data_IF_381920242580
#
_entry.id   IF_381920242580
#
_cell.length_a   1.000
_cell.length_b   1.000
_cell.length_c   1.000
_cell.angle_alpha   90.00
_cell.angle_beta   90.00
_cell.angle_gamma   90.00
#
_symmetry.space_group_name_H-M   'P 1'
#
loop_
_entity.id
_entity.type
_entity.pdbx_description
1 polymer ?
#
# COMPACT_ATOMS: atom_id res chain seq x y z
N UNK A 1 12.15 26.60 8.60
CA UNK A 1 10.58 26.08 8.83
C UNK A 1 10.91 24.54 8.83
N UNK A 2 10.90 23.74 9.26
CA UNK A 2 11.55 22.14 8.89
C UNK A 2 10.62 21.24 7.80
N UNK A 3 11.45 21.33 6.80
CA UNK A 3 10.49 20.32 5.63
C UNK A 3 10.55 18.95 5.76
N UNK A 4 10.49 18.43 6.83
CA UNK A 4 10.40 16.85 7.56
C UNK A 4 8.75 16.27 7.75
N UNK A 5 8.20 17.41 7.75
CA UNK A 5 6.76 16.93 7.93
C UNK A 5 6.09 15.77 6.98
N UNK A 6 6.45 16.18 5.50
CA UNK A 6 6.18 14.63 4.62
C UNK A 6 7.50 13.68 4.51
N UNK A 7 8.62 13.60 5.20
CA UNK A 7 9.31 12.09 5.19
C UNK A 7 8.29 11.55 7.08
N UNK A 8 7.90 12.55 7.76
CA UNK A 8 7.37 11.54 8.51
C UNK A 8 5.93 10.97 8.45
N UNK A 9 5.40 11.92 7.89
CA UNK A 9 4.21 10.73 7.35
C UNK A 9 4.31 9.78 6.39
N UNK A 10 5.07 9.87 5.66
CA UNK A 10 5.11 8.67 4.86
C UNK A 10 5.82 7.69 5.86
N UNK A 11 7.00 7.40 6.68
CA UNK A 11 7.20 7.09 7.97
C UNK A 11 5.97 6.63 8.83
N UNK A 12 4.99 7.34 8.77
CA UNK A 12 4.09 6.99 9.90
C UNK A 12 2.83 5.88 8.90
N UNK A 13 2.54 6.33 7.82
CA UNK A 13 2.01 5.55 6.89
C UNK A 13 2.83 3.53 6.57
N UNK A 14 3.72 3.88 6.62
CA UNK A 14 4.84 2.70 6.36
C UNK A 14 4.29 2.02 7.99
N UNK A 15 4.71 2.34 9.09
CA UNK A 15 4.60 1.91 10.43
C UNK A 15 3.08 1.45 10.43
N UNK A 16 1.94 2.24 9.90
CA UNK A 16 0.90 2.31 9.64
C UNK A 16 0.32 0.78 8.95
N UNK A 17 0.88 0.54 7.91
CA UNK A 17 1.11 -0.75 6.77
C UNK A 17 1.26 -1.66 7.48
N UNK A 18 2.56 -1.41 8.07
CA UNK A 18 3.05 -2.92 8.62
C UNK A 18 2.34 -3.40 9.78
N UNK A 19 1.87 -2.79 10.76
CA UNK A 19 0.35 -3.44 11.63
C UNK A 19 -0.78 -3.78 11.04
N UNK A 20 -0.99 -2.84 9.65
CA UNK A 20 -2.62 -3.37 9.14
C UNK A 20 -2.36 -4.53 7.97
N UNK A 21 -1.24 -5.19 8.05
CA UNK A 21 -1.31 -6.17 7.01
C UNK A 21 -1.65 -7.10 7.63
N UNK A 22 -0.96 -7.77 8.63
CA UNK A 22 -1.40 -8.67 9.29
C UNK A 22 -2.60 -8.86 9.13
N UNK A 23 -3.23 -7.78 9.14
CA UNK A 23 -4.88 -7.70 9.77
C UNK A 23 -6.03 -7.70 8.46
N UNK A 24 -5.63 -6.66 7.83
CA UNK A 24 -6.48 -6.62 6.58
C UNK A 24 -5.96 -7.55 5.53
N UNK A 25 -4.92 -7.61 5.65
CA UNK A 25 -4.13 -8.77 4.32
C UNK A 25 -3.69 -7.68 3.09
N UNK A 26 -2.33 -8.62 2.31
CA UNK A 26 -1.91 -7.71 1.81
C UNK A 26 -2.88 -6.81 0.50
N UNK A 27 -3.48 -7.48 0.16
CA UNK A 27 -4.55 -7.12 -1.45
C UNK A 27 -5.07 -5.73 -0.73
N UNK A 28 -5.63 -5.64 0.41
CA UNK A 28 -6.52 -4.71 0.67
C UNK A 28 -5.82 -3.35 1.27
N UNK A 29 -4.40 -3.82 2.15
CA UNK A 29 -3.48 -2.82 2.87
C UNK A 29 -2.50 -2.12 2.08
N UNK A 30 -2.28 -2.58 0.98
CA UNK A 30 -1.18 -2.37 -0.34
C UNK A 30 -2.17 -1.40 -1.39
N UNK A 31 -3.35 -1.89 -1.70
CA UNK A 31 -4.10 -0.92 -2.30
C UNK A 31 -4.60 0.01 -1.41
N UNK A 32 -4.98 0.35 -0.06
CA UNK A 32 -5.37 1.43 0.25
C UNK A 32 -4.13 2.12 0.40
N UNK A 33 -3.28 1.62 1.23
CA UNK A 33 -1.73 2.48 1.42
C UNK A 33 -1.30 3.29 0.03
N UNK A 34 -1.08 2.29 -1.04
CA UNK A 34 -0.96 3.22 -2.53
C UNK A 34 -1.92 4.46 -2.84
N UNK A 35 -3.16 4.14 -2.35
CA UNK A 35 -4.10 5.18 -2.79
C UNK A 35 -3.63 6.18 -1.61
N UNK A 36 -3.86 5.84 -0.59
CA UNK A 36 -3.08 7.14 0.31
C UNK A 36 -2.06 7.59 0.38
N UNK A 37 -0.95 7.14 -0.33
CA UNK A 37 0.22 7.24 -0.71
C UNK A 37 0.07 8.82 -1.43
N UNK A 38 -0.32 8.32 -2.62
CA UNK A 38 -0.26 8.85 -4.21
C UNK A 38 -1.41 9.99 -3.56
N UNK A 39 -2.25 10.32 -3.21
CA UNK A 39 -3.48 11.24 -2.88
C UNK A 39 -2.63 12.12 -1.69
N UNK A 40 -2.12 11.92 -0.81
CA UNK A 40 -1.77 12.93 0.75
C UNK A 40 -0.29 13.34 -0.29
N UNK A 41 0.20 12.32 -0.32
CA UNK A 41 1.89 12.93 -0.26
C UNK A 41 1.87 13.21 -1.83
N UNK A 42 1.66 12.52 -2.72
CA UNK A 42 2.28 13.07 -4.56
C UNK A 42 1.41 13.99 -4.80
N UNK A 43 0.01 13.67 -4.28
CA UNK A 43 -1.24 14.89 -4.75
C UNK A 43 -2.06 14.39 -6.18
N UNK A 44 -1.39 13.32 -6.53
CA UNK A 44 -1.97 12.96 -8.25
C UNK A 44 -3.64 13.16 -8.75
N UNK A 45 -3.59 13.39 -9.22
CA UNK A 45 -5.55 13.21 -9.78
C UNK A 45 -5.84 11.77 -9.45
N UNK A 46 -6.94 11.60 -9.13
CA UNK A 46 -8.08 10.24 -8.58
C UNK A 46 -7.45 9.39 -9.55
N UNK A 47 -7.91 9.60 -10.52
CA UNK A 47 -8.37 8.42 -12.03
C UNK A 47 -6.71 7.88 -12.08
N UNK A 48 -5.92 8.48 -12.49
CA UNK A 48 -4.48 7.47 -12.08
C UNK A 48 -4.34 7.34 -10.56
N UNK A 49 -4.69 7.98 -9.48
CA UNK A 49 -4.12 7.20 -8.48
C UNK A 49 -4.81 5.90 -8.11
N UNK A 50 -6.18 5.81 -8.98
CA UNK A 50 -6.97 4.05 -8.85
C UNK A 50 -6.29 3.06 -9.79
N UNK A 51 -5.79 3.81 -10.93
CA UNK A 51 -5.32 2.67 -12.01
C UNK A 51 -3.95 2.33 -11.19
N UNK A 52 -3.12 3.09 -10.79
CA UNK A 52 -2.15 2.81 -10.31
C UNK A 52 -1.63 1.84 -9.07
N UNK A 53 -2.58 2.23 -8.09
CA UNK A 53 -2.95 1.27 -7.17
C UNK A 53 -3.31 0.24 -7.21
N UNK A 54 -4.49 -0.05 -8.56
CA UNK A 54 -4.81 -1.42 -8.34
C UNK A 54 -4.04 -2.25 -10.07
N UNK A 55 -3.02 -1.48 -10.56
CA UNK A 55 -2.30 -2.60 -11.26
C UNK A 55 -0.91 -2.55 -10.64
N UNK A 56 -0.36 -1.93 -9.65
CA UNK A 56 0.71 -2.01 -9.06
C UNK A 56 0.92 -3.48 -8.07
N UNK A 57 -0.57 -3.25 -7.06
CA UNK A 57 -1.27 -4.65 -6.05
C UNK A 57 -1.06 -5.71 -6.84
N UNK A 58 -2.02 -5.72 -7.95
CA UNK A 58 -2.20 -6.74 -8.96
C UNK A 58 -0.99 -7.32 -9.31
N UNK A 59 0.26 -6.92 -9.64
CA UNK A 59 0.85 -6.78 -10.21
C UNK A 59 2.09 -7.41 -8.94
N UNK A 60 2.50 -7.07 -7.85
CA UNK A 60 2.68 -7.64 -6.90
C UNK A 60 2.40 -8.52 -6.24
N UNK A 61 1.08 -8.80 -6.42
CA UNK A 61 0.24 -9.91 -6.05
C UNK A 61 0.46 -11.24 -6.71
N UNK A 62 0.62 -11.10 -8.18
CA UNK A 62 0.90 -11.86 -9.17
C UNK A 62 2.25 -12.61 -9.48
N UNK A 63 3.24 -11.62 -8.89
CA UNK A 63 4.94 -11.93 -9.05
C UNK A 63 4.93 -12.36 -7.60
N UNK A 64 4.62 -12.12 -6.39
CA UNK A 64 5.15 -12.45 -5.27
C UNK A 64 3.99 -14.11 -4.62
N UNK A 65 2.52 -13.55 -5.04
CA UNK A 65 2.11 -15.01 -4.41
C UNK A 65 1.77 -16.47 -5.54
N UNK A 66 2.14 -15.63 -6.79
CA UNK A 66 1.65 -16.35 -7.77
C UNK A 66 3.08 -17.31 -8.57
N UNK A 67 3.95 -16.36 -8.79
CA UNK A 67 5.20 -16.24 -9.36
C UNK A 67 6.16 -16.89 -8.57
N UNK A 68 6.33 -16.48 -7.25
CA UNK A 68 7.53 -16.76 -6.43
C UNK A 68 6.75 -17.44 -5.12
N UNK A 69 5.67 -18.03 -4.91
CA UNK A 69 4.81 -18.56 -4.31
C UNK A 69 5.17 -17.86 -2.49
N UNK A 70 5.12 -16.97 -2.61
CA UNK A 70 5.39 -16.35 -1.64
C UNK A 70 3.71 -16.26 -0.25
N UNK A 71 4.22 -16.81 0.72
CA UNK A 71 2.82 -16.71 1.69
C UNK A 71 2.54 -15.39 1.87
N UNK A 72 1.18 -14.77 0.81
CA UNK A 72 1.03 -12.97 1.37
C UNK A 72 -0.04 -13.28 2.22
N UNK A 73 -0.20 -12.43 3.03
CA UNK A 73 -1.22 -12.48 4.04
C UNK A 73 -2.80 -12.38 3.50
N UNK A 74 -3.29 -13.19 3.78
CA UNK A 74 -4.69 -13.15 3.20
C UNK A 74 -5.45 -11.80 3.90
N UNK A 75 -5.29 -11.94 5.40
CA UNK A 75 -5.67 -10.82 6.22
C UNK A 75 -6.94 -11.41 6.96
N UNK A 76 -7.69 -10.94 7.88
CA UNK A 76 -8.32 -11.32 9.16
C UNK A 76 -9.35 -11.90 8.48
N UNK A 77 -9.55 -13.25 9.23
CA UNK A 77 -8.70 -14.13 9.77
C UNK A 77 -8.00 -15.53 9.57
N UNK A 78 -7.18 -15.39 9.33
CA UNK A 78 -6.60 -16.85 9.49
C UNK A 78 -5.56 -17.34 10.80
#
# INVERSE_FOLDING_TARGET
EGTWSRPLLGVGAFILYAFLIEYAGFLITTFVFLVLWLWVIEKINWFRIMAVSVAVTVVLYLIFGYFLEVPLPAGFLE
#
